data_IF_032360247368
#
_entry.id   IF_032360247368
#
_cell.length_a   1.000
_cell.length_b   1.000
_cell.length_c   1.000
_cell.angle_alpha   90.00
_cell.angle_beta   90.00
_cell.angle_gamma   90.00
#
_symmetry.space_group_name_H-M   'P 1'
#
loop_
_entity.id
_entity.type
_entity.pdbx_description
1 polymer ?
#
# COMPACT_ATOMS: atom_id res chain seq x y z
N UNK A 1 -8.69 30.25 -38.33
CA UNK A 1 -7.56 29.81 -37.93
C UNK A 1 -7.53 29.55 -36.28
N UNK A 2 -8.12 28.04 -36.11
CA UNK A 2 -8.03 27.67 -34.20
C UNK A 2 -8.48 26.50 -34.45
N UNK A 3 -7.26 25.33 -35.03
CA UNK A 3 -7.66 24.43 -34.49
C UNK A 3 -6.69 23.29 -34.01
N UNK A 4 -5.90 23.75 -33.16
CA UNK A 4 -5.08 23.26 -32.11
C UNK A 4 -5.65 22.83 -30.95
N UNK A 5 -7.02 23.59 -30.05
CA UNK A 5 -7.21 23.10 -28.92
C UNK A 5 -7.73 21.72 -27.86
N UNK A 6 -8.39 21.51 -29.22
CA UNK A 6 -9.22 19.60 -29.49
C UNK A 6 -8.15 18.74 -28.87
N UNK A 7 -6.92 18.86 -29.90
CA UNK A 7 -5.88 17.71 -29.58
C UNK A 7 -5.26 17.09 -28.74
N UNK A 8 -4.69 18.45 -28.15
CA UNK A 8 -3.92 17.72 -26.46
C UNK A 8 -4.58 17.12 -25.69
N UNK A 9 -5.64 17.62 -25.65
CA UNK A 9 -6.78 16.89 -24.42
C UNK A 9 -6.88 15.27 -24.94
N UNK A 10 -7.20 15.13 -26.32
CA UNK A 10 -7.32 13.68 -26.92
C UNK A 10 -5.85 13.10 -27.02
N UNK A 11 -4.81 13.58 -27.09
CA UNK A 11 -2.98 13.11 -26.54
C UNK A 11 -3.37 12.17 -25.07
N UNK A 12 -3.57 13.44 -24.59
CA UNK A 12 -2.83 13.08 -23.22
C UNK A 12 -4.27 12.16 -22.46
N UNK A 13 -5.41 11.93 -22.99
CA UNK A 13 -6.51 10.79 -22.65
C UNK A 13 -5.76 9.23 -23.37
N UNK A 14 -5.69 9.44 -24.43
CA UNK A 14 -4.68 8.60 -25.64
C UNK A 14 -3.38 7.68 -24.97
N UNK A 15 -2.64 8.68 -23.93
CA UNK A 15 -1.34 7.85 -23.29
C UNK A 15 -1.88 7.94 -21.69
N UNK A 16 -3.11 8.30 -21.23
CA UNK A 16 -3.11 7.53 -19.79
C UNK A 16 -3.98 6.32 -20.46
N UNK A 17 -4.92 6.06 -21.17
CA UNK A 17 -5.80 4.67 -21.59
C UNK A 17 -4.35 3.68 -21.79
N UNK A 18 -2.73 4.14 -22.65
CA UNK A 18 -2.06 3.27 -22.66
C UNK A 18 -0.80 2.74 -21.84
N UNK A 19 -0.97 4.06 -20.34
CA UNK A 19 0.28 4.23 -19.51
C UNK A 19 -1.02 2.70 -18.53
N UNK A 20 -2.42 2.96 -18.25
CA UNK A 20 -2.96 2.27 -17.39
C UNK A 20 -3.42 1.08 -17.88
N UNK A 21 -3.44 0.56 -19.21
CA UNK A 21 -3.36 -0.67 -20.45
C UNK A 21 -1.90 -1.53 -20.45
N UNK A 22 -0.97 -0.76 -20.43
CA UNK A 22 0.46 -1.23 -19.86
C UNK A 22 0.26 -1.57 -18.44
N UNK A 23 0.15 -1.33 -17.26
CA UNK A 23 0.22 -1.39 -16.19
C UNK A 23 -0.47 -2.47 -15.48
N UNK A 24 -1.80 -2.80 -16.39
CA UNK A 24 -2.55 -3.81 -16.07
C UNK A 24 -1.71 -5.22 -16.62
N UNK A 25 -1.52 -5.04 -18.35
CA UNK A 25 -0.72 -6.11 -18.56
C UNK A 25 0.56 -6.47 -17.61
N UNK A 26 1.15 -5.75 -16.84
CA UNK A 26 2.42 -5.83 -15.98
C UNK A 26 2.14 -6.60 -14.57
N UNK A 27 0.89 -6.43 -14.18
CA UNK A 27 0.46 -6.40 -12.97
C UNK A 27 -0.75 -8.46 -13.11
N UNK A 28 -1.09 -8.37 -14.26
CA UNK A 28 -2.25 -9.52 -14.28
C UNK A 28 -1.51 -11.04 -13.98
N UNK A 29 -0.73 -11.29 -14.21
CA UNK A 29 0.49 -12.46 -13.94
C UNK A 29 0.19 -12.79 -12.75
N UNK A 30 0.59 -11.46 -11.70
CA UNK A 30 0.76 -11.49 -10.32
C UNK A 30 -1.02 -11.84 -9.62
N UNK A 31 -1.49 -11.21 -10.05
CA UNK A 31 -2.86 -10.96 -10.04
C UNK A 31 -3.24 -12.55 -10.25
N UNK A 32 -3.37 -13.11 -11.18
CA UNK A 32 -3.87 -14.70 -11.26
C UNK A 32 -3.35 -15.47 -11.06
N UNK A 33 -1.95 -15.37 -10.00
CA UNK A 33 -1.01 -16.21 -9.35
C UNK A 33 -1.95 -16.34 -7.83
N UNK A 34 -2.33 -15.08 -7.57
CA UNK A 34 -3.17 -14.92 -6.25
C UNK A 34 -4.96 -15.81 -6.29
N UNK A 35 -5.15 -15.55 -7.47
CA UNK A 35 -6.27 -15.74 -8.18
C UNK A 35 -6.70 -17.86 -8.10
N UNK A 36 -4.94 -18.24 -8.56
CA UNK A 36 -5.61 -20.02 -8.50
C UNK A 36 -4.55 -19.76 -7.39
N UNK A 37 -4.14 -19.55 -6.20
CA UNK A 37 -3.82 -19.99 -5.16
C UNK A 37 -5.14 -19.74 -4.28
N UNK A 38 -5.73 -19.03 -3.99
CA UNK A 38 -7.33 -18.83 -3.40
C UNK A 38 -8.30 -20.13 -4.20
N UNK A 39 -8.09 -20.05 -4.67
CA UNK A 39 -9.11 -21.36 -6.07
C UNK A 39 -8.71 -23.10 -5.43
N UNK A 40 -7.53 -22.98 -5.08
CA UNK A 40 -6.53 -24.20 -4.97
C UNK A 40 -6.69 -24.36 -3.41
N UNK A 41 -6.07 -23.61 -2.69
CA UNK A 41 -6.63 -23.27 -0.87
C UNK A 41 -7.82 -21.71 -0.48
N UNK A 42 -9.16 -22.13 -0.72
CA UNK A 42 -9.76 -20.93 -0.49
C UNK A 42 -9.03 -20.05 0.74
N UNK A 43 -8.89 -18.86 1.42
CA UNK A 43 -8.81 -18.70 2.28
C UNK A 43 -9.70 -18.37 3.64
N UNK A 44 -9.52 -18.37 4.90
CA UNK A 44 -9.90 -18.46 5.96
C UNK A 44 -10.96 -17.20 5.48
N UNK A 45 -12.15 -17.30 5.96
CA UNK A 45 -13.20 -15.80 6.14
C UNK A 45 -13.04 -15.36 7.42
N UNK A 46 -13.36 -13.96 7.29
CA UNK A 46 -12.65 -13.02 8.62
C UNK A 46 -11.16 -13.01 8.76
N UNK A 47 -10.37 -12.95 7.47
CA UNK A 47 -9.02 -12.64 7.72
C UNK A 47 -8.22 -11.33 7.94
N UNK A 48 -7.40 -11.12 8.17
CA UNK A 48 -6.23 -10.03 8.03
C UNK A 48 -5.84 -9.89 6.30
N UNK A 49 -6.21 -9.00 5.72
CA UNK A 49 -5.75 -8.87 4.32
C UNK A 49 -3.98 -7.63 4.47
N UNK A 50 -3.00 -7.82 3.60
CA UNK A 50 -2.40 -6.76 3.73
C UNK A 50 -1.84 -6.62 1.99
N UNK A 51 -2.20 -5.69 1.48
CA UNK A 51 -2.10 -5.37 0.19
C UNK A 51 -0.69 -4.20 -0.11
N UNK A 52 -0.77 -3.68 -1.44
CA UNK A 52 0.50 -2.79 -2.03
C UNK A 52 1.14 -2.99 -2.42
N UNK A 53 2.53 -2.41 -2.44
CA UNK A 53 3.51 -2.53 -3.25
C UNK A 53 4.75 -3.92 -2.93
N UNK A 54 6.01 -3.60 -3.55
CA UNK A 54 6.79 -4.80 -2.71
C UNK A 54 7.55 -5.16 -1.43
N UNK A 55 7.49 -4.25 -0.60
CA UNK A 55 7.37 -4.36 0.84
C UNK A 55 6.17 -5.17 1.33
N UNK A 56 4.99 -5.16 1.07
CA UNK A 56 4.34 -6.02 1.35
C UNK A 56 4.53 -7.50 0.74
N UNK A 57 4.73 -7.37 -0.80
CA UNK A 57 5.20 -8.77 -1.30
C UNK A 57 6.42 -9.39 -0.85
N UNK A 58 7.43 -9.32 -0.17
CA UNK A 58 8.25 -9.63 0.46
C UNK A 58 8.65 -10.00 1.86
N UNK A 59 7.35 -9.56 2.54
CA UNK A 59 6.79 -9.93 3.97
C UNK A 59 6.51 -11.24 4.39
N UNK A 60 7.09 -11.99 4.55
CA UNK A 60 6.68 -13.34 5.28
C UNK A 60 5.88 -13.15 6.03
N UNK A 61 4.84 -13.19 5.63
CA UNK A 61 3.78 -13.13 7.12
C UNK A 61 3.43 -14.00 7.84
N UNK A 62 3.86 -15.44 7.40
CA UNK A 62 3.80 -16.81 7.95
C UNK A 62 4.53 -16.65 9.73
N UNK A 63 5.65 -16.35 9.19
CA UNK A 63 6.73 -16.17 9.91
C UNK A 63 6.58 -15.19 11.05
N UNK A 64 6.60 -14.03 10.29
CA UNK A 64 5.94 -12.95 11.21
C UNK A 64 5.00 -12.74 12.22
N UNK A 65 4.13 -13.45 11.60
CA UNK A 65 2.43 -13.64 12.66
C UNK A 65 1.65 -15.11 13.02
N UNK A 66 2.79 -15.83 13.32
CA UNK A 66 2.57 -17.28 13.64
C UNK A 66 0.60 -17.45 14.24
N UNK A 67 -0.22 -18.26 13.64
CA UNK A 67 -1.46 -18.65 13.45
C UNK A 67 -2.48 -17.73 13.10
N UNK A 68 -1.90 -16.30 13.00
CA UNK A 68 -3.01 -15.24 12.46
C UNK A 68 -3.75 -15.87 10.93
N UNK A 69 -4.68 -15.63 10.68
CA UNK A 69 -5.06 -15.63 9.40
C UNK A 69 -4.74 -14.57 8.36
N UNK A 70 -3.66 -14.48 7.93
CA UNK A 70 -3.08 -13.70 7.34
C UNK A 70 -3.03 -13.68 5.57
N UNK A 71 -3.20 -13.24 5.16
CA UNK A 71 -3.53 -13.20 3.53
C UNK A 71 -2.26 -11.65 2.88
N UNK A 72 -1.62 -12.00 2.00
CA UNK A 72 -0.39 -11.16 1.25
C UNK A 72 -1.07 -11.06 -0.25
N UNK A 73 -1.60 -10.17 -0.34
CA UNK A 73 -1.87 -9.79 -1.84
C UNK A 73 -0.74 -8.20 -2.33
N UNK A 74 0.69 -8.23 -1.77
CA UNK A 74 1.23 -7.33 -2.81
C UNK A 74 2.15 -7.66 -3.81
N UNK A 75 1.88 -6.68 -4.44
CA UNK A 75 2.81 -7.00 -5.94
C UNK A 75 3.42 -5.84 -6.01
N UNK A 76 4.44 -6.50 -6.30
CA UNK A 76 6.33 -5.33 -6.39
C UNK A 76 5.79 -4.04 -7.46
N UNK A 77 6.43 -3.52 -6.92
CA UNK A 77 6.61 -1.87 -7.71
C UNK A 77 4.84 -1.03 -7.82
N UNK A 78 3.96 -1.67 -7.23
CA UNK A 78 2.73 -0.90 -7.34
C UNK A 78 2.71 0.20 -6.83
N UNK A 79 1.61 0.87 -7.42
CA UNK A 79 1.16 2.35 -6.67
C UNK A 79 -0.29 2.02 -6.19
N UNK A 80 -0.79 2.95 -5.34
CA UNK A 80 -1.96 2.97 -4.74
C UNK A 80 -2.83 2.73 -6.02
N UNK A 81 -2.84 3.36 -6.78
CA UNK A 81 -4.18 3.28 -8.33
C UNK A 81 -4.07 2.05 -8.51
N UNK A 82 -3.26 1.58 -8.55
CA UNK A 82 -2.78 0.02 -9.04
C UNK A 82 -3.93 -1.20 -7.77
N UNK A 83 -3.67 -0.78 -6.69
CA UNK A 83 -4.46 -1.59 -5.73
C UNK A 83 -5.80 -0.99 -5.72
N UNK A 84 -6.70 -0.19 -6.22
CA UNK A 84 -7.81 0.21 -6.38
C UNK A 84 -7.86 -0.44 -7.60
N UNK A 85 -6.93 -0.08 -8.76
CA UNK A 85 -7.55 -0.90 -9.78
C UNK A 85 -7.96 -2.48 -10.12
N UNK A 86 -7.14 -2.86 -8.93
CA UNK A 86 -7.26 -4.56 -8.92
C UNK A 86 -8.39 -4.76 -7.39
N UNK A 87 -8.83 -3.98 -6.75
CA UNK A 87 -9.64 -3.87 -5.60
C UNK A 87 -10.60 -5.38 -5.46
N UNK A 88 -11.37 -5.42 -6.55
CA UNK A 88 -12.13 -6.29 -7.07
C UNK A 88 -11.97 -7.84 -6.87
N UNK A 89 -10.30 -8.05 -7.67
CA UNK A 89 -10.01 -9.19 -7.69
C UNK A 89 -9.30 -10.00 -6.24
N UNK A 90 -8.68 -9.19 -5.97
CA UNK A 90 -7.69 -9.04 -4.58
C UNK A 90 -8.46 -8.89 -3.18
N UNK A 91 -9.12 -8.48 -3.06
CA UNK A 91 -10.00 -8.01 -1.51
C UNK A 91 -11.02 -7.87 -1.65
N UNK A 92 -12.06 -7.74 -2.39
CA UNK A 92 -13.37 -7.95 -2.46
C UNK A 92 -14.21 -9.35 -1.67
N UNK A 93 -13.20 -10.58 -2.52
CA UNK A 93 -13.47 -12.06 -2.54
C UNK A 93 -13.42 -12.59 -1.19
N UNK A 94 -12.36 -12.13 -0.21
CA UNK A 94 -11.94 -12.33 0.75
C UNK A 94 -12.24 -11.82 2.28
N UNK A 95 -13.66 -10.84 1.93
CA UNK A 95 -14.26 -10.04 2.91
C UNK A 95 -13.45 -9.55 4.04
N UNK A 96 -12.05 -9.37 4.50
CA UNK A 96 -11.46 -9.25 5.17
C UNK A 96 -11.98 -8.46 6.33
N UNK A 97 -12.23 -9.03 7.31
CA UNK A 97 -11.86 -7.55 9.00
C UNK A 97 -11.15 -6.89 8.92
N UNK A 98 -9.94 -7.19 8.49
CA UNK A 98 -8.87 -5.84 8.48
C UNK A 98 -7.85 -5.98 7.22
N UNK A 99 -7.70 -4.61 6.41
CA UNK A 99 -7.34 -4.68 5.77
C UNK A 99 -5.76 -3.85 5.82
N UNK A 100 -4.41 -4.12 5.41
CA UNK A 100 -3.45 -3.17 5.67
C UNK A 100 -2.87 -3.11 4.08
N UNK A 101 -3.08 -1.40 4.35
CA UNK A 101 -2.59 -1.23 3.01
C UNK A 101 -1.05 -0.02 3.00
N UNK A 102 0.01 -0.55 2.06
CA UNK A 102 1.23 -0.15 1.66
C UNK A 102 1.23 0.30 0.80
N UNK A 103 1.59 1.62 -0.04
CA UNK A 103 1.52 2.32 -1.17
C UNK A 103 1.95 3.82 -0.81
N UNK A 104 2.37 4.53 -1.94
CA UNK A 104 2.72 5.54 -2.10
C UNK A 104 4.02 6.03 -2.50
N UNK A 105 5.20 5.06 -2.00
CA UNK A 105 6.80 5.50 -2.33
C UNK A 105 6.90 5.15 -3.67
N UNK A 106 6.39 4.06 -4.34
CA UNK A 106 6.64 3.92 -6.04
C UNK A 106 5.64 5.14 -6.16
N UNK A 107 4.73 5.88 -6.19
CA UNK A 107 3.63 7.04 -6.25
C UNK A 107 4.40 7.89 -6.78
N UNK A 108 5.24 8.65 -5.71
CA UNK A 108 6.00 9.72 -5.60
C UNK A 108 7.47 9.55 -6.20
N UNK A 109 7.91 8.29 -6.14
CA UNK A 109 9.40 7.99 -7.13
C UNK A 109 8.54 8.29 -8.53
N UNK A 110 7.35 8.09 -9.25
CA UNK A 110 7.19 8.02 -10.50
C UNK A 110 6.29 9.36 -10.89
N UNK A 111 6.75 10.56 -9.58
CA UNK A 111 6.12 11.95 -9.81
C UNK A 111 4.96 12.15 -9.26
N UNK A 112 4.21 11.68 -8.72
CA UNK A 112 2.84 11.67 -8.38
C UNK A 112 3.33 12.74 -7.28
N UNK A 113 2.27 13.70 -6.86
CA UNK A 113 2.27 14.73 -5.40
C UNK A 113 1.98 13.79 -4.69
N UNK A 114 2.29 14.28 -3.00
CA UNK A 114 1.72 14.03 -1.76
C UNK A 114 0.13 13.83 -2.13
N UNK A 115 -0.30 15.59 -2.65
CA UNK A 115 -1.93 15.58 -2.90
C UNK A 115 -2.08 14.45 -3.63
N UNK A 116 -1.68 13.98 -4.95
CA UNK A 116 -2.30 12.53 -5.45
C UNK A 116 -2.09 11.50 -4.81
N UNK A 117 -1.22 11.07 -4.05
CA UNK A 117 -1.54 9.94 -3.24
C UNK A 117 -2.38 9.92 -2.46
N UNK A 118 -2.47 11.39 -1.62
CA UNK A 118 -4.09 11.50 -0.37
C UNK A 118 -5.27 11.47 -1.61
N UNK A 119 -5.43 11.89 -3.06
CA UNK A 119 -6.67 11.50 -3.23
C UNK A 119 -6.50 10.02 -3.42
N UNK A 120 -5.56 9.41 -4.22
CA UNK A 120 -5.56 7.58 -4.30
C UNK A 120 -6.05 7.14 -2.84
N UNK A 121 -5.12 7.43 -1.70
CA UNK A 121 -6.43 6.94 -0.55
C UNK A 121 -7.25 7.35 -0.17
N UNK A 122 -7.73 8.33 -0.60
CA UNK A 122 -9.67 8.31 -0.27
C UNK A 122 -10.17 7.95 -1.22
N UNK A 123 -9.70 7.78 -2.21
CA UNK A 123 -10.45 6.81 -3.19
C UNK A 123 -10.69 5.19 -2.75
N UNK A 124 -9.19 4.59 -2.41
CA UNK A 124 -8.95 3.47 -1.93
C UNK A 124 -10.34 3.39 -0.48
N UNK A 125 -10.16 4.14 0.57
CA UNK A 125 -10.32 4.11 1.61
C UNK A 125 -12.87 4.43 1.33
N UNK A 126 -12.68 4.95 0.41
CA UNK A 126 -14.26 4.91 -0.15
C UNK A 126 -14.68 3.59 -0.98
N UNK A 127 -14.04 3.06 -1.75
CA UNK A 127 -13.55 1.38 -2.35
C UNK A 127 -14.33 0.51 -0.98
N UNK A 128 -13.79 0.86 0.47
CA UNK A 128 -13.90 0.02 1.65
C UNK A 128 -15.11 -0.17 2.17
N UNK A 129 -15.68 1.23 2.28
CA UNK A 129 -16.87 1.67 2.85
C UNK A 129 -17.53 1.38 1.79
N UNK A 130 -17.61 1.29 0.73
CA UNK A 130 -18.53 0.90 -0.42
C UNK A 130 -19.05 -0.67 -0.51
N UNK A 131 -17.54 -1.42 -0.15
CA UNK A 131 -17.93 -2.87 -0.82
C UNK A 131 -18.00 -3.83 0.19
N UNK A 132 -16.72 -3.17 1.29
CA UNK A 132 -16.61 -4.01 2.52
C UNK A 132 -16.73 -3.71 3.56
N UNK A 133 -18.12 -2.88 3.78
CA UNK A 133 -18.28 -1.98 5.16
C UNK A 133 -18.06 -2.83 5.88
N UNK A 134 -17.88 -1.92 7.70
CA UNK A 134 -17.27 -2.60 8.57
C UNK A 134 -15.77 -3.13 8.81
N UNK A 135 -15.21 -2.89 7.42
CA UNK A 135 -14.11 -3.75 7.46
C UNK A 135 -12.93 -2.63 7.90
N UNK A 136 -11.65 -2.55 9.18
CA UNK A 136 -10.50 -1.75 9.52
C UNK A 136 -9.49 -1.64 8.56
N UNK A 137 -9.13 -0.51 8.07
CA UNK A 137 -8.24 -0.04 7.29
C UNK A 137 -7.26 0.99 8.35
N UNK A 138 -6.04 0.06 8.03
CA UNK A 138 -4.69 0.44 8.58
C UNK A 138 -3.87 0.82 7.42
N UNK A 139 -3.23 2.12 7.26
CA UNK A 139 -2.41 2.80 5.96
C UNK A 139 -1.53 2.77 6.83
N UNK A 140 -0.78 1.92 6.35
CA UNK A 140 0.82 1.72 7.38
C UNK A 140 1.63 3.52 6.18
N UNK A 141 2.35 3.86 7.14
CA UNK A 141 2.56 4.89 6.53
C UNK A 141 3.71 4.88 5.04
N UNK A 142 3.98 5.45 4.72
CA UNK A 142 5.30 5.73 3.69
C UNK A 142 6.29 5.60 4.21
N UNK A 143 7.20 4.66 4.09
CA UNK A 143 8.55 4.97 4.89
C UNK A 143 9.52 5.57 3.91
N UNK A 144 10.57 6.19 4.83
CA UNK A 144 11.09 6.72 3.98
C UNK A 144 12.33 5.58 3.56
N UNK A 145 13.36 5.83 2.79
CA UNK A 145 14.16 4.70 1.89
C UNK A 145 16.00 5.50 1.89
N UNK A 146 17.23 4.76 2.82
CA UNK A 146 17.90 5.27 1.68
C UNK A 146 18.38 5.83 0.51
N UNK A 147 17.75 5.03 -0.05
CA UNK A 147 17.76 4.99 -1.91
C UNK A 147 16.87 6.36 -2.36
N UNK A 148 15.84 6.81 -1.71
CA UNK A 148 15.19 7.81 -2.30
C UNK A 148 14.92 8.65 -0.90
N UNK A 149 15.87 9.38 -0.20
CA UNK A 149 16.27 9.93 1.10
C UNK A 149 15.32 11.43 0.30
N UNK A 150 15.68 11.85 -0.72
CA UNK A 150 15.67 13.52 -1.53
C UNK A 150 14.23 13.14 -1.55
N UNK A 151 13.32 12.48 -1.72
CA UNK A 151 11.67 12.20 -1.47
C UNK A 151 10.87 11.91 -0.81
N UNK A 152 11.64 11.93 0.24
CA UNK A 152 11.48 12.15 2.10
C UNK A 152 10.17 13.26 2.18
N UNK A 153 10.58 14.45 2.08
CA UNK A 153 9.70 15.54 2.50
C UNK A 153 8.40 15.20 1.62
N UNK A 154 8.04 15.19 0.27
CA UNK A 154 7.15 14.84 -0.16
C UNK A 154 6.19 13.71 0.42
N UNK A 155 6.56 12.24 0.56
CA UNK A 155 6.00 11.03 1.67
C UNK A 155 5.74 11.76 2.84
N UNK A 156 6.59 12.21 3.51
CA UNK A 156 6.10 13.00 4.78
C UNK A 156 4.72 13.86 5.15
N UNK A 157 4.83 15.02 3.89
CA UNK A 157 3.72 15.43 3.89
C UNK A 157 2.35 14.81 3.78
N UNK A 158 2.33 13.74 2.66
CA UNK A 158 1.77 12.61 2.16
C UNK A 158 1.00 12.14 3.46
N UNK A 159 1.81 11.17 4.19
CA UNK A 159 1.64 10.74 5.76
C UNK A 159 1.21 12.16 6.86
N UNK A 160 1.09 12.81 6.94
CA UNK A 160 0.53 13.89 7.52
C UNK A 160 -1.03 13.72 7.36
N UNK A 161 -0.88 14.26 5.70
CA UNK A 161 -2.54 14.63 5.76
C UNK A 161 -2.98 12.95 5.77
N UNK A 162 -2.60 11.73 5.32
CA UNK A 162 -3.27 11.11 5.55
C UNK A 162 -3.66 10.32 7.24
N UNK A 163 -2.79 10.82 7.81
CA UNK A 163 -3.10 10.60 9.43
C UNK A 163 -4.15 11.58 10.10
N UNK A 164 -4.24 12.60 9.39
CA UNK A 164 -5.06 13.53 9.89
C UNK A 164 -7.15 12.94 9.32
N UNK A 165 -6.35 12.23 7.78
CA UNK A 165 -7.92 11.78 7.54
C UNK A 165 -8.07 10.63 8.62
N UNK A 166 -7.31 9.62 8.79
CA UNK A 166 -7.60 8.41 9.49
C UNK A 166 -7.91 9.29 11.15
N UNK A 167 -8.00 9.79 11.38
CA UNK A 167 -8.38 10.80 13.04
C UNK A 167 -9.73 11.09 12.80
N UNK A 168 -10.34 11.17 11.97
CA UNK A 168 -11.55 11.86 11.58
C UNK A 168 -12.30 10.83 10.47
N UNK A 169 -11.94 9.71 9.92
CA UNK A 169 -12.87 8.54 9.51
C UNK A 169 -12.90 7.14 10.50
N UNK A 170 -13.53 6.99 10.43
CA UNK A 170 -14.57 5.68 11.03
C UNK A 170 -13.93 4.59 10.36
N UNK A 171 -13.34 3.45 11.41
CA UNK A 171 -12.60 2.25 10.97
C UNK A 171 -11.00 2.43 10.08
N UNK A 172 -10.74 3.76 10.04
CA UNK A 172 -9.49 3.83 9.38
C UNK A 172 -8.40 4.17 10.60
N UNK A 173 -7.37 4.03 10.08
CA UNK A 173 -6.28 3.77 11.45
C UNK A 173 -4.57 4.09 10.68
N UNK A 174 -3.99 5.22 11.05
CA UNK A 174 -2.94 5.23 10.27
C UNK A 174 -1.61 4.90 11.27
N UNK A 175 -0.57 3.32 10.67
CA UNK A 175 0.17 2.54 11.15
C UNK A 175 1.64 3.46 11.18
N UNK A 176 1.85 4.08 12.54
CA UNK A 176 3.43 4.64 12.23
C UNK A 176 4.17 3.42 12.49
N UNK A 177 4.98 3.29 11.09
CA UNK A 177 6.24 2.49 10.64
C UNK A 177 7.38 3.15 10.80
N UNK A 178 7.13 4.67 10.28
CA UNK A 178 8.81 5.63 10.42
C UNK A 178 9.38 5.86 11.67
N UNK A 179 8.43 6.43 12.81
CA UNK A 179 9.16 6.53 14.02
C UNK A 179 10.01 5.75 14.54
N UNK A 180 9.94 4.26 14.70
CA UNK A 180 10.98 3.13 14.79
C UNK A 180 12.19 3.35 14.03
N UNK A 181 11.67 3.91 12.74
CA UNK A 181 13.12 3.36 11.65
C UNK A 181 14.03 4.74 11.42
N UNK A 182 13.69 5.43 12.39
CA UNK A 182 14.65 6.86 13.20
C UNK A 182 15.13 7.29 14.28
N UNK A 183 16.80 7.23 14.43
CA UNK A 183 17.15 7.86 15.93
C UNK A 183 16.57 8.63 16.10
N UNK A 184 17.16 9.22 17.26
CA UNK A 184 16.71 10.66 17.98
C UNK A 184 17.49 11.83 17.32
N UNK A 185 18.47 11.35 16.41
CA UNK A 185 19.33 13.00 15.58
C UNK A 185 17.95 12.65 14.14
N UNK A 186 17.12 11.68 14.19
CA UNK A 186 16.26 12.01 12.90
C UNK A 186 16.51 11.10 11.89
N UNK A 187 17.80 10.36 11.76
CA UNK A 187 18.38 9.43 10.23
C UNK A 187 17.68 8.29 10.74
N UNK A 188 17.97 7.39 9.46
CA UNK A 188 17.37 6.20 9.17
C UNK A 188 18.65 5.09 9.92
N UNK A 189 17.55 4.38 10.43
CA UNK A 189 18.82 2.79 11.20
C UNK A 189 19.09 1.87 9.75
N UNK A 190 20.14 2.45 9.45
CA UNK A 190 20.93 1.87 8.27
C UNK A 190 20.45 0.01 8.04
N UNK A 191 20.67 -0.64 9.27
CA UNK A 191 20.28 -1.81 9.17
C UNK A 191 18.90 -2.36 9.17
N UNK A 192 17.97 -1.58 9.03
CA UNK A 192 16.63 -2.00 8.68
C UNK A 192 16.17 -2.30 7.08
N UNK A 193 17.56 -2.01 6.13
CA UNK A 193 17.62 -1.84 4.98
C UNK A 193 18.07 -2.99 4.20
N UNK A 194 17.68 -3.85 3.46
CA UNK A 194 18.58 -4.59 2.72
C UNK A 194 19.71 -3.76 1.60
N UNK A 195 20.78 -5.12 1.18
CA UNK A 195 21.79 -4.43 0.31
C UNK A 195 21.21 -2.84 -0.90
N UNK A 196 19.80 -2.83 -1.26
CA UNK A 196 19.53 -2.14 -1.97
C UNK A 196 19.07 -0.66 -1.64
N UNK A 197 19.30 -0.60 -0.51
CA UNK A 197 19.23 0.59 0.37
C UNK A 197 17.46 1.14 0.16
N UNK A 198 16.45 0.78 -0.45
CA UNK A 198 15.18 0.49 -0.57
C UNK A 198 14.17 -0.41 0.22
N UNK A 199 14.60 -1.74 -0.08
CA UNK A 199 13.73 -2.55 0.73
C UNK A 199 13.87 -2.75 2.22
N UNK A 200 13.20 -3.42 3.01
CA UNK A 200 13.47 -3.45 4.47
C UNK A 200 14.54 -5.13 4.26
N UNK A 201 15.14 -4.63 5.49
CA UNK A 201 15.68 -5.93 5.83
C UNK A 201 15.39 -6.85 6.44
N UNK A 202 15.60 -8.24 7.13
CA UNK A 202 14.71 -9.15 8.34
C UNK A 202 14.26 -8.12 9.56
N UNK A 203 15.37 -7.19 10.07
CA UNK A 203 15.67 -6.37 11.38
C UNK A 203 14.73 -5.12 11.05
N UNK A 204 14.06 -4.81 9.41
CA UNK A 204 13.33 -4.04 9.12
C UNK A 204 11.85 -4.63 9.53
N UNK A 205 11.83 -5.72 8.90
CA UNK A 205 10.46 -6.79 9.16
C UNK A 205 10.09 -6.77 10.42
N UNK A 206 11.18 -7.32 11.09
CA UNK A 206 11.03 -7.54 12.31
C UNK A 206 10.75 -6.13 13.08
N UNK A 207 11.08 -4.64 12.39
CA UNK A 207 10.30 -3.99 13.43
C UNK A 207 9.05 -3.45 12.38
N UNK A 208 8.88 -3.59 11.84
CA UNK A 208 7.37 -3.76 11.40
C UNK A 208 6.49 -4.30 11.95
N UNK A 209 6.93 -5.55 11.71
CA UNK A 209 6.21 -7.00 12.53
C UNK A 209 5.40 -6.30 14.10
N UNK A 210 6.29 -6.28 14.58
CA UNK A 210 5.82 -5.09 16.32
C UNK A 210 5.29 -4.07 17.01
N UNK A 211 5.00 -3.35 15.27
CA UNK A 211 3.83 -2.14 15.41
C UNK A 211 2.60 -2.95 14.97
N UNK A 212 2.55 -3.59 13.75
CA UNK A 212 1.21 -3.85 13.73
C UNK A 212 1.01 -4.81 14.66
N UNK A 213 1.59 -5.94 15.52
CA UNK A 213 1.04 -6.86 15.95
C UNK A 213 0.70 -5.69 17.64
N UNK A 214 0.96 -5.02 17.62
CA UNK A 214 0.58 -3.64 18.97
C UNK A 214 -0.49 -3.29 18.68
N UNK A 215 -0.61 -3.11 17.53
CA UNK A 215 -1.75 -2.51 16.38
C UNK A 215 -3.13 -3.21 16.79
N UNK A 216 -2.91 -4.53 16.70
CA UNK A 216 -3.78 -5.82 16.00
C UNK A 216 -4.07 -6.36 17.34
N UNK A 217 -3.38 -6.44 18.86
CA UNK A 217 -3.82 -6.60 19.98
C UNK A 217 -4.27 -5.72 20.49
N UNK A 218 -4.70 -4.17 20.09
CA UNK A 218 -5.24 -3.25 21.13
C UNK A 218 -6.70 -3.13 20.25
N UNK A 219 -7.04 -3.76 18.66
CA UNK A 219 -7.84 -3.45 17.61
C UNK A 219 -8.52 -4.42 17.07
N UNK A 220 -7.74 -5.64 17.32
CA UNK A 220 -8.21 -6.53 16.33
C UNK A 220 -8.10 -7.68 17.40
N UNK A 221 -8.16 -8.01 18.94
CA UNK A 221 -7.80 -9.21 20.04
C UNK A 221 -8.29 -10.37 19.46
#
# INVERSE_FOLDING_TARGET
LASGGHEEPQRELRQAIARKRARVKNWDPSIRSFEKVDQESPPSKNSILLTGSSSIRKWNLKESFPGKPMINRGFGGSELSDAILYFDRIVLPHRPRVIFLYAGDNDIERGKSAQQVVEDYKAYSRLIRQKVPGTKLGFIAIKPSIKRWHLWPEMAMANRIIQSICETEENSYYIDIVSPMLNSEGLLHGDLFAKDRLHLSEKGYQAWTRVLSRWLEQHDP
#
